data_IF_065943025671
#
_entry.id   IF_065943025671
#
_cell.length_a   1.000
_cell.length_b   1.000
_cell.length_c   1.000
_cell.angle_alpha   90.00
_cell.angle_beta   90.00
_cell.angle_gamma   90.00
#
_symmetry.space_group_name_H-M   'P 1'
#
loop_
_entity.id
_entity.type
_entity.pdbx_description
1 polymer ?
#
# COMPACT_ATOMS: atom_id res chain seq x y z
N UNK A 1 -30.18 -2.24 27.90
CA UNK A 1 -29.06 -1.50 26.73
C UNK A 1 -28.05 -2.43 26.89
N UNK A 2 -28.26 -3.60 25.92
CA UNK A 2 -27.09 -4.97 25.75
C UNK A 2 -25.79 -4.17 25.15
N UNK A 3 -24.70 -4.00 26.11
CA UNK A 3 -23.36 -3.78 25.16
C UNK A 3 -22.91 -6.06 25.04
N UNK A 4 -23.53 -6.18 24.21
CA UNK A 4 -23.18 -7.75 23.45
C UNK A 4 -21.69 -7.06 23.03
N UNK A 5 -20.80 -7.52 23.93
CA UNK A 5 -18.84 -8.01 23.66
C UNK A 5 -19.17 -9.11 23.14
N UNK A 6 -18.39 -8.95 21.78
CA UNK A 6 -17.28 -10.37 21.15
C UNK A 6 -16.85 -9.44 19.83
N UNK A 7 -15.12 -9.28 19.79
CA UNK A 7 -14.61 -9.18 18.39
C UNK A 7 -15.67 -9.13 17.04
N UNK A 8 -16.25 -8.64 17.03
CA UNK A 8 -17.36 -8.78 15.47
C UNK A 8 -16.44 -8.84 14.21
N UNK A 9 -16.02 -10.39 13.57
CA UNK A 9 -15.66 -10.49 12.54
C UNK A 9 -14.89 -8.70 11.84
N UNK A 10 -13.52 -9.44 11.36
CA UNK A 10 -13.03 -8.61 9.90
C UNK A 10 -14.21 -8.90 9.06
N UNK A 11 -15.27 -8.05 8.81
CA UNK A 11 -16.35 -8.31 7.80
C UNK A 11 -15.75 -8.19 6.43
N UNK A 12 -16.12 -9.01 5.37
CA UNK A 12 -15.34 -9.09 4.29
C UNK A 12 -15.36 -7.44 3.59
N UNK A 13 -15.86 -6.75 4.25
CA UNK A 13 -15.87 -5.36 3.45
C UNK A 13 -14.85 -4.61 4.18
N UNK A 14 -14.37 -4.97 5.63
CA UNK A 14 -13.23 -4.08 5.60
C UNK A 14 -12.25 -4.25 5.02
N UNK A 15 -11.67 -5.21 4.95
CA UNK A 15 -10.48 -5.82 3.86
C UNK A 15 -10.59 -5.53 2.60
N UNK A 16 -11.77 -5.24 1.96
CA UNK A 16 -12.31 -4.42 0.58
C UNK A 16 -11.81 -3.26 0.42
N UNK A 17 -12.04 -2.06 1.82
CA UNK A 17 -11.95 -0.90 1.77
C UNK A 17 -10.38 -0.64 1.92
N UNK A 18 -9.29 -1.64 2.81
CA UNK A 18 -8.18 -1.41 2.70
C UNK A 18 -7.65 -1.83 1.67
N UNK A 19 -8.09 -2.80 0.80
CA UNK A 19 -7.40 -3.22 -0.83
C UNK A 19 -7.61 -1.99 -1.38
N UNK A 20 -9.16 -1.24 -1.62
CA UNK A 20 -9.39 0.00 -2.36
C UNK A 20 -8.37 1.01 -2.38
N UNK A 21 -7.93 1.33 -0.64
CA UNK A 21 -7.26 2.44 -0.29
C UNK A 21 -5.71 2.19 -1.10
N UNK A 22 -5.07 0.95 -1.35
CA UNK A 22 -4.03 0.00 -1.34
C UNK A 22 -3.94 0.36 -2.84
N UNK A 23 -4.87 -0.05 -3.59
CA UNK A 23 -5.03 -0.18 -5.20
C UNK A 23 -4.63 1.42 -6.05
N UNK A 24 -5.37 2.65 -4.71
CA UNK A 24 -5.45 3.76 -5.04
C UNK A 24 -3.69 4.15 -4.90
N UNK A 25 -3.08 3.71 -4.16
CA UNK A 25 -1.72 4.47 -4.01
C UNK A 25 -0.81 3.97 -4.92
N UNK A 26 -1.02 3.06 -5.41
CA UNK A 26 -0.33 1.67 -5.98
C UNK A 26 -0.19 2.04 -7.63
N UNK A 27 -0.79 2.84 -8.04
CA UNK A 27 -0.37 4.03 -9.36
C UNK A 27 0.73 4.23 -9.35
N UNK A 28 0.61 4.86 -8.55
CA UNK A 28 1.79 6.27 -8.22
C UNK A 28 2.61 5.55 -7.57
N UNK A 29 2.73 4.82 -6.53
CA UNK A 29 3.98 3.46 -6.18
C UNK A 29 4.78 3.13 -7.45
N UNK A 30 3.68 2.42 -8.44
CA UNK A 30 4.83 1.92 -9.62
C UNK A 30 5.42 3.11 -10.38
N UNK A 31 4.67 3.65 -10.83
CA UNK A 31 5.63 5.20 -11.58
C UNK A 31 6.52 5.23 -11.28
N UNK A 32 6.78 5.60 -9.43
CA UNK A 32 7.88 5.96 -8.95
C UNK A 32 9.47 5.25 -9.04
N UNK A 33 8.66 3.77 -9.19
CA UNK A 33 9.22 2.61 -8.69
C UNK A 33 10.59 2.49 -10.27
N UNK A 34 8.89 2.78 -10.69
CA UNK A 34 9.50 2.77 -12.11
C UNK A 34 10.59 3.33 -13.02
N UNK A 35 10.42 4.95 -12.35
CA UNK A 35 11.22 5.79 -13.05
C UNK A 35 12.56 6.24 -11.91
N UNK A 36 12.58 5.66 -10.70
CA UNK A 36 13.98 5.16 -9.84
C UNK A 36 14.92 3.97 -10.69
N UNK A 37 14.12 3.29 -11.02
CA UNK A 37 14.70 2.18 -11.30
C UNK A 37 15.37 2.59 -12.43
N UNK A 38 15.05 3.58 -13.88
CA UNK A 38 15.44 3.80 -15.26
C UNK A 38 16.37 4.59 -14.67
N UNK A 39 16.55 5.83 -14.04
CA UNK A 39 17.37 6.57 -13.53
C UNK A 39 18.44 5.76 -13.02
N UNK A 40 18.45 4.78 -11.75
CA UNK A 40 20.13 4.00 -11.20
C UNK A 40 20.19 2.70 -12.47
N UNK A 41 19.40 2.50 -13.36
CA UNK A 41 19.85 1.26 -14.65
C UNK A 41 20.04 0.37 -14.25
N UNK A 42 18.99 0.08 -12.54
CA UNK A 42 19.33 -1.41 -12.13
C UNK A 42 17.59 -2.08 -11.86
N UNK A 43 17.53 -3.17 -12.05
CA UNK A 43 16.26 -4.06 -12.04
C UNK A 43 15.84 -4.00 -10.59
N UNK A 44 16.71 -4.30 -9.96
CA UNK A 44 16.84 -4.66 -8.26
C UNK A 44 15.84 -3.11 -7.59
N UNK A 45 16.39 -1.97 -7.84
CA UNK A 45 15.51 -0.37 -7.74
C UNK A 45 14.49 -0.90 -7.59
N UNK A 46 13.34 -1.72 -8.34
CA UNK A 46 12.06 -1.60 -8.67
C UNK A 46 11.32 -2.10 -6.91
N UNK A 47 11.87 -3.30 -6.46
CA UNK A 47 11.20 -3.76 -5.64
C UNK A 47 11.48 -3.10 -4.34
N UNK A 48 12.89 -2.63 -4.47
CA UNK A 48 13.39 -1.11 -3.24
C UNK A 48 12.70 -0.55 -3.04
N UNK A 49 12.15 0.15 -4.16
CA UNK A 49 11.44 1.46 -3.79
C UNK A 49 10.50 1.32 -4.22
N UNK A 50 9.53 0.17 -4.73
CA UNK A 50 8.11 -0.29 -4.29
C UNK A 50 8.18 -0.12 -2.57
N UNK A 51 8.92 -0.71 -2.11
CA UNK A 51 8.80 -0.79 -0.50
C UNK A 51 8.85 0.93 0.13
N UNK A 52 10.09 1.44 -0.09
CA UNK A 52 10.54 2.42 1.09
C UNK A 52 9.73 4.37 -0.03
N UNK A 53 10.40 4.52 -1.28
CA UNK A 53 9.89 6.07 -1.76
C UNK A 53 8.84 5.99 -1.85
N UNK A 54 8.70 4.45 -3.11
CA UNK A 54 6.92 4.84 -3.74
C UNK A 54 5.72 4.78 -3.10
N UNK A 55 5.79 4.31 -2.12
CA UNK A 55 4.70 3.97 -0.77
C UNK A 55 4.71 5.71 -0.20
N UNK A 56 5.96 5.94 0.33
CA UNK A 56 6.09 7.29 0.93
C UNK A 56 5.37 8.70 -0.22
N UNK A 57 5.98 8.55 -1.13
CA UNK A 57 5.28 9.64 -2.12
C UNK A 57 3.83 9.58 -2.65
N UNK A 58 3.26 8.59 -2.42
CA UNK A 58 2.04 7.57 -2.84
C UNK A 58 0.97 8.55 -1.82
N UNK A 59 1.52 8.64 -0.44
CA UNK A 59 0.84 8.76 0.94
C UNK A 59 1.17 10.53 0.59
N UNK A 60 2.26 10.93 0.52
CA UNK A 60 2.71 12.47 0.85
C UNK A 60 1.31 12.88 -0.63
N UNK A 61 1.29 12.12 -2.04
CA UNK A 61 0.56 12.84 -2.56
C UNK A 61 -0.98 12.61 -2.43
N UNK A 62 -1.54 11.76 -1.57
CA UNK A 62 -3.19 11.51 -0.82
C UNK A 62 -2.77 12.43 -0.14
N UNK A 63 -2.09 12.90 0.99
CA UNK A 63 -2.18 14.07 1.79
C UNK A 63 -2.40 15.15 1.80
N UNK A 64 -1.79 15.38 0.46
CA UNK A 64 -1.49 16.79 -0.13
C UNK A 64 -3.37 16.95 -1.08
N UNK A 65 -3.38 15.87 -1.78
CA UNK A 65 -4.46 16.32 -3.33
C UNK A 65 -5.42 15.02 -2.24
N UNK A 66 -5.61 14.46 -1.67
CA UNK A 66 -7.06 13.67 -1.67
C UNK A 66 -7.33 13.40 -0.21
N UNK A 67 -6.99 14.12 0.61
CA UNK A 67 -7.62 14.50 2.07
C UNK A 67 -8.81 13.92 2.34
N UNK A 68 -9.73 14.28 1.39
CA UNK A 68 -11.21 14.00 1.44
C UNK A 68 -11.19 12.26 1.46
N UNK A 69 -10.44 11.91 0.71
CA UNK A 69 -10.90 10.08 0.38
C UNK A 69 -10.94 9.81 2.16
N UNK A 70 -9.85 10.24 2.71
CA UNK A 70 -10.02 9.63 4.65
C UNK A 70 -11.01 10.10 5.36
N UNK A 71 -12.04 11.01 4.92
CA UNK A 71 -13.04 10.94 5.55
C UNK A 71 -14.30 9.89 5.33
N UNK A 72 -13.83 9.73 3.45
CA UNK A 72 -14.76 8.35 3.24
C UNK A 72 -14.80 6.96 4.30
N UNK A 73 -13.40 6.39 4.06
CA UNK A 73 -13.12 5.54 4.88
C UNK A 73 -13.36 5.45 6.58
N UNK A 74 -13.35 6.98 6.80
CA UNK A 74 -13.57 7.08 8.65
C UNK A 74 -14.58 7.13 9.00
N UNK A 75 -15.55 7.37 8.34
CA UNK A 75 -17.47 7.07 7.96
C UNK A 75 -17.80 5.82 8.44
N UNK A 76 -16.94 5.26 7.69
CA UNK A 76 -16.55 3.71 7.92
C UNK A 76 -16.18 2.95 8.97
N UNK A 77 -15.57 3.91 10.06
CA UNK A 77 -14.95 3.17 11.22
C UNK A 77 -13.28 2.66 10.87
N UNK A 78 -13.24 2.85 10.15
CA UNK A 78 -11.48 2.70 9.41
C UNK A 78 -10.77 4.36 9.91
N UNK A 79 -9.53 3.91 10.80
CA UNK A 79 -8.72 4.83 10.86
C UNK A 79 -8.18 5.37 9.84
N UNK A 80 -7.03 6.13 10.08
CA UNK A 80 -6.69 6.81 8.99
C UNK A 80 -5.38 5.95 9.05
N UNK A 81 -4.74 5.96 10.30
CA UNK A 81 -3.46 5.04 10.55
C UNK A 81 -3.98 3.63 9.90
N UNK A 82 -4.32 3.46 10.40
CA UNK A 82 -4.30 1.49 10.00
C UNK A 82 -4.84 1.60 8.31
N UNK A 83 -5.49 2.37 7.58
CA UNK A 83 -5.43 2.37 6.02
C UNK A 83 -3.49 2.85 5.75
N UNK A 84 -2.83 3.47 6.34
CA UNK A 84 -1.50 4.04 6.02
C UNK A 84 -0.67 2.59 6.43
N UNK A 85 -0.74 1.79 7.53
CA UNK A 85 0.01 1.07 8.33
C UNK A 85 -0.71 -0.43 7.16
N UNK A 86 -1.73 -0.50 7.09
CA UNK A 86 -1.94 -1.71 6.08
C UNK A 86 -1.34 -1.99 4.62
N UNK A 87 -1.61 -0.65 4.06
CA UNK A 87 -0.97 0.08 2.92
C UNK A 87 0.99 -0.57 2.83
N UNK A 88 1.14 0.11 3.47
CA UNK A 88 2.87 -0.53 3.84
C UNK A 88 2.78 -1.40 3.87
N UNK A 89 2.34 -2.41 4.89
CA UNK A 89 2.45 -3.42 4.51
C UNK A 89 2.03 -4.76 3.54
N UNK A 90 1.22 -4.31 2.43
CA UNK A 90 1.03 -4.91 1.64
C UNK A 90 2.19 -4.28 0.02
N UNK A 91 2.38 -2.80 0.45
CA UNK A 91 3.69 -3.05 -0.70
C UNK A 91 4.72 -3.66 -0.12
N UNK A 92 5.16 -3.78 1.28
CA UNK A 92 6.08 -4.69 1.43
C UNK A 92 6.08 -6.07 1.34
N UNK A 93 4.99 -6.39 1.21
CA UNK A 93 5.14 -8.03 0.50
C UNK A 93 5.01 -7.92 -0.85
N UNK A 94 4.40 -7.51 -1.83
CA UNK A 94 4.31 -7.29 -3.11
C UNK A 94 6.03 -6.86 -3.26
N UNK A 95 6.79 -6.22 -2.50
CA UNK A 95 8.34 -6.03 -2.95
C UNK A 95 9.23 -7.40 -2.57
N UNK A 96 8.88 -7.70 -1.69
CA UNK A 96 9.16 -9.17 -1.08
C UNK A 96 9.49 -9.93 -2.01
N UNK A 97 8.13 -10.33 -2.66
CA UNK A 97 7.79 -11.01 -3.90
C UNK A 97 8.13 -10.96 -4.81
N UNK A 98 8.50 -9.43 -5.53
CA UNK A 98 9.02 -9.26 -6.47
C UNK A 98 10.82 -9.26 -6.49
N UNK A 99 11.46 -9.50 -5.20
CA UNK A 99 12.41 -9.85 -4.94
C UNK A 99 12.82 -10.63 -5.29
N UNK A 100 11.83 -11.96 -5.08
CA UNK A 100 12.17 -13.52 -4.80
C UNK A 100 12.17 -13.65 -6.66
N UNK A 101 11.13 -12.77 -7.50
CA UNK A 101 10.83 -13.04 -8.78
C UNK A 101 12.22 -13.05 -9.66
N UNK A 102 12.84 -11.58 -8.55
CA UNK A 102 14.25 -10.97 -9.51
C UNK A 102 15.26 -12.80 -9.56
N UNK A 103 15.35 -12.23 -8.14
CA UNK A 103 16.63 -13.39 -7.83
C UNK A 103 16.13 -14.93 -8.75
N UNK A 104 15.05 -15.19 -8.50
CA UNK A 104 14.78 -16.72 -9.09
C UNK A 104 15.04 -16.31 -10.84
N UNK A 105 14.60 -15.23 -11.76
CA UNK A 105 15.16 -15.09 -12.78
C UNK A 105 16.52 -14.71 -13.01
N UNK A 106 17.32 -14.54 -12.24
CA UNK A 106 18.95 -14.28 -12.14
C UNK A 106 19.28 -15.45 -11.98
N UNK A 107 18.95 -16.15 -11.47
CA UNK A 107 19.68 -17.79 -11.19
C UNK A 107 19.09 -18.74 -12.12
N UNK A 108 18.27 -18.20 -12.89
CA UNK A 108 18.37 -19.41 -14.18
C UNK A 108 19.00 -19.13 -15.27
#
# INVERSE_FOLDING_TARGET
MQFSDLPDKITMNQLLFYWTFHKSTLTLNWIFSVAIAMVMLSPWMIPLASMTGGPLISLLYKEVARKNDYYFYFNRGLSKRALIVVSLLFNVATGILLLILIQLWTTL
#
